data_IF_242427816358
#
_entry.id   IF_242427816358
#
_cell.length_a   1.000
_cell.length_b   1.000
_cell.length_c   1.000
_cell.angle_alpha   90.00
_cell.angle_beta   90.00
_cell.angle_gamma   90.00
#
_symmetry.space_group_name_H-M   'P 1'
#
loop_
_entity.id
_entity.type
_entity.pdbx_description
1 polymer ?
#
# COMPACT_ATOMS: atom_id res chain seq x y z
N UNK A 1 -14.09 10.34 -23.96
CA UNK A 1 -12.44 10.15 -24.35
C UNK A 1 -12.31 10.13 -22.88
N UNK A 2 -12.07 11.27 -21.60
CA UNK A 2 -11.67 11.02 -20.29
C UNK A 2 -12.07 10.10 -19.64
N UNK A 3 -13.67 10.13 -19.90
CA UNK A 3 -13.97 8.97 -19.42
C UNK A 3 -13.77 7.07 -19.17
N UNK A 4 -13.43 7.26 -20.77
CA UNK A 4 -12.76 5.94 -21.48
C UNK A 4 -11.13 5.81 -20.66
N UNK A 5 -10.49 6.62 -20.36
CA UNK A 5 -9.01 6.70 -19.86
C UNK A 5 -9.20 6.25 -18.75
N UNK A 6 -10.44 7.65 -17.62
CA UNK A 6 -10.31 7.02 -16.56
C UNK A 6 -10.98 5.83 -15.97
N UNK A 7 -11.40 5.20 -16.62
CA UNK A 7 -12.33 3.80 -16.34
C UNK A 7 -11.24 2.70 -16.80
N UNK A 8 -9.95 3.41 -17.32
CA UNK A 8 -8.59 2.33 -17.61
C UNK A 8 -7.68 2.53 -16.24
N UNK A 9 -7.61 3.83 -15.93
CA UNK A 9 -6.94 3.58 -14.63
C UNK A 9 -7.33 3.25 -13.32
N UNK A 10 -8.97 3.57 -13.61
CA UNK A 10 -9.51 2.60 -12.05
C UNK A 10 -9.12 1.11 -12.39
N UNK A 11 -9.74 0.62 -13.40
CA UNK A 11 -9.00 -1.21 -13.53
C UNK A 11 -8.11 -2.03 -13.24
N UNK A 12 -6.83 -0.87 -13.35
CA UNK A 12 -5.49 -1.04 -13.74
C UNK A 12 -5.44 -0.44 -11.86
N UNK A 13 -5.92 0.06 -11.35
CA UNK A 13 -5.84 0.32 -10.01
C UNK A 13 -6.18 -0.84 -8.73
N UNK A 14 -7.68 -1.17 -9.24
CA UNK A 14 -8.36 -2.04 -8.96
C UNK A 14 -7.81 -3.82 -8.62
N UNK A 15 -6.91 -3.87 -9.85
CA UNK A 15 -5.94 -4.99 -10.48
C UNK A 15 -4.78 -4.50 -9.11
N UNK A 16 -3.96 -3.80 -9.01
CA UNK A 16 -3.09 -3.83 -7.93
C UNK A 16 -3.70 -3.72 -6.80
N UNK A 17 -4.87 -3.25 -6.41
CA UNK A 17 -5.56 -3.60 -5.22
C UNK A 17 -5.83 -4.88 -4.64
N UNK A 18 -5.86 -5.96 -6.26
CA UNK A 18 -6.61 -7.35 -5.85
C UNK A 18 -5.42 -7.82 -5.66
N UNK A 19 -4.38 -7.78 -6.28
CA UNK A 19 -3.09 -8.40 -5.83
C UNK A 19 -2.33 -8.36 -4.64
N UNK A 20 -2.53 -6.77 -4.24
CA UNK A 20 -2.65 -6.24 -2.49
C UNK A 20 -3.44 -7.07 -1.90
N UNK A 21 -4.42 -7.58 -1.71
CA UNK A 21 -5.49 -8.72 -1.11
C UNK A 21 -4.58 -9.85 -1.39
N UNK A 22 -4.31 -9.92 -2.71
CA UNK A 22 -3.38 -11.16 -2.88
C UNK A 22 -2.35 -11.85 -1.58
N UNK A 23 -1.70 -10.96 -2.30
CA UNK A 23 -0.18 -10.63 -1.06
C UNK A 23 -0.50 -11.28 0.14
N UNK A 24 -1.37 -10.25 0.75
CA UNK A 24 -1.95 -10.29 2.50
C UNK A 24 -2.03 -11.71 2.60
N UNK A 25 -3.13 -12.75 1.97
CA UNK A 25 -3.44 -14.26 1.98
C UNK A 25 -2.60 -14.71 2.01
N UNK A 26 -1.61 -14.84 1.07
CA UNK A 26 -0.35 -15.69 0.35
C UNK A 26 0.97 -15.28 0.94
N UNK A 27 0.89 -14.05 1.48
CA UNK A 27 2.69 -14.18 1.85
C UNK A 27 2.87 -14.91 3.40
N UNK A 28 4.18 -15.33 3.52
CA UNK A 28 4.17 -16.25 5.03
C UNK A 28 4.11 -15.56 6.36
N UNK A 29 4.48 -14.16 6.14
CA UNK A 29 5.36 -13.64 7.15
C UNK A 29 4.63 -11.89 7.48
N UNK A 30 4.14 -11.68 8.78
CA UNK A 30 3.55 -10.34 8.59
C UNK A 30 4.76 -9.05 7.84
N UNK A 31 5.81 -9.04 7.78
CA UNK A 31 6.78 -8.40 6.98
C UNK A 31 6.77 -8.09 5.13
N UNK A 32 6.51 -9.79 5.38
CA UNK A 32 6.55 -9.57 3.19
C UNK A 32 4.87 -9.36 3.41
N UNK A 33 3.85 -9.58 3.82
CA UNK A 33 2.52 -9.45 3.90
C UNK A 33 2.40 -7.74 3.68
N UNK A 34 2.86 -6.95 5.18
CA UNK A 34 2.62 -5.73 4.94
C UNK A 34 3.67 -5.29 3.76
N UNK A 35 4.80 -5.40 3.32
CA UNK A 35 5.44 -4.96 1.77
C UNK A 35 4.14 -5.17 0.97
N UNK A 36 4.00 -6.56 0.81
CA UNK A 36 3.02 -6.46 -0.60
C UNK A 36 1.68 -5.55 -0.84
N UNK A 37 0.99 -5.51 0.50
CA UNK A 37 -0.30 -5.41 0.61
C UNK A 37 -0.36 -3.53 0.83
N UNK A 38 0.88 -2.78 1.08
CA UNK A 38 1.27 -1.31 1.45
C UNK A 38 1.34 -1.21 -0.04
N UNK A 39 2.46 -1.29 -0.86
CA UNK A 39 3.26 -0.98 -2.13
C UNK A 39 1.57 -1.45 -3.10
N UNK A 40 0.91 -2.38 -3.04
CA UNK A 40 0.02 -3.06 -3.96
C UNK A 40 -0.66 -1.90 -3.64
N UNK A 41 -1.64 -1.83 -2.55
CA UNK A 41 -2.94 -0.65 -1.87
C UNK A 41 -3.01 0.25 -2.43
N UNK A 42 -1.63 1.47 -2.26
CA UNK A 42 -1.23 2.68 -2.29
C UNK A 42 -1.25 2.88 -3.46
N UNK A 43 -0.13 2.11 -4.33
CA UNK A 43 -0.62 2.28 -5.79
C UNK A 43 -2.00 2.17 -6.64
N UNK A 44 -2.65 1.27 -5.97
CA UNK A 44 -3.99 1.12 -6.80
C UNK A 44 -4.74 1.93 -6.40
N UNK A 45 -5.32 2.48 -5.34
CA UNK A 45 -5.73 3.11 -4.51
C UNK A 45 -5.54 4.67 -5.51
N UNK A 46 -4.54 5.06 -5.12
CA UNK A 46 -3.83 6.31 -5.94
C UNK A 46 -4.31 5.86 -7.39
N UNK A 47 -4.62 5.38 -8.01
CA UNK A 47 -4.26 5.26 -9.54
C UNK A 47 -5.76 5.29 -10.00
N UNK A 48 -6.69 4.41 -9.38
CA UNK A 48 -8.68 4.88 -8.69
C UNK A 48 -8.86 6.23 -8.92
N UNK A 49 -8.00 6.96 -7.56
CA UNK A 49 -8.03 8.42 -7.16
C UNK A 49 -7.54 9.28 -8.51
N UNK A 50 -6.92 8.67 -9.09
CA UNK A 50 -6.20 9.34 -10.05
C UNK A 50 -7.32 9.14 -11.58
N UNK A 51 -7.67 7.90 -12.17
CA UNK A 51 -9.06 7.70 -12.73
C UNK A 51 -9.58 9.24 -12.61
N UNK A 52 -10.54 8.77 -11.31
CA UNK A 52 -11.50 9.82 -11.18
C UNK A 52 -11.00 11.13 -11.37
N UNK A 53 -10.49 11.85 -10.69
CA UNK A 53 -9.75 12.87 -11.22
C UNK A 53 -9.56 13.18 -12.66
N UNK A 54 -9.02 12.31 -13.87
CA UNK A 54 -9.25 12.39 -15.27
C UNK A 54 -10.62 12.42 -15.73
N UNK A 55 -11.51 11.88 -14.65
CA UNK A 55 -13.44 12.00 -15.05
C UNK A 55 -13.86 13.17 -14.39
N UNK A 56 -13.45 13.58 -13.68
CA UNK A 56 -14.32 14.69 -13.12
C UNK A 56 -13.52 16.14 -13.45
N UNK A 57 -12.82 16.08 -13.64
CA UNK A 57 -11.33 17.07 -13.87
C UNK A 57 -11.46 18.30 -12.66
N UNK A 58 -11.29 19.35 -12.78
CA UNK A 58 -11.08 20.36 -11.39
C UNK A 58 -12.60 20.09 -10.73
N UNK A 59 -13.69 19.55 -10.69
CA UNK A 59 -14.77 19.79 -10.01
C UNK A 59 -13.95 19.52 -8.60
N UNK A 60 -15.47 19.93 -7.69
CA UNK A 60 -15.14 19.35 -6.20
C UNK A 60 -14.82 17.72 -6.07
N UNK A 61 -15.17 17.19 -6.61
CA UNK A 61 -14.81 15.66 -6.30
C UNK A 61 -13.88 15.48 -6.69
N UNK A 62 -13.03 15.90 -7.71
CA UNK A 62 -11.43 15.47 -8.48
C UNK A 62 -10.90 16.33 -7.78
N UNK A 63 -11.21 17.32 -6.98
CA UNK A 63 -9.69 17.79 -6.31
C UNK A 63 -9.91 17.22 -4.88
N UNK A 64 -10.90 16.69 -4.09
CA UNK A 64 -10.56 15.86 -3.25
C UNK A 64 -10.15 14.49 -3.41
N UNK A 65 -9.89 14.12 -4.75
CA UNK A 65 -9.27 13.00 -5.18
C UNK A 65 -7.91 12.66 -5.13
N UNK A 66 -7.24 13.93 -5.79
CA UNK A 66 -5.87 14.68 -5.65
C UNK A 66 -5.81 14.48 -4.05
N UNK A 67 -6.46 15.19 -2.98
CA UNK A 67 -6.15 15.42 -1.50
C UNK A 67 -6.15 14.21 -0.97
N UNK A 68 -7.20 13.03 -1.58
CA UNK A 68 -6.68 11.66 -1.13
C UNK A 68 -5.47 10.71 -1.19
N UNK A 69 -5.25 11.00 -2.81
CA UNK A 69 -3.92 10.58 -3.35
C UNK A 69 -2.76 11.02 -2.30
N UNK A 70 -2.50 12.80 -2.01
CA UNK A 70 -1.72 13.02 -1.58
C UNK A 70 -1.69 12.44 0.12
N UNK A 71 -2.54 12.31 1.27
CA UNK A 71 -3.00 12.03 2.26
C UNK A 71 -2.68 10.21 2.27
N UNK A 72 -2.98 9.58 1.83
CA UNK A 72 -2.72 8.16 1.50
C UNK A 72 -1.31 7.69 1.30
N UNK A 73 -0.41 8.52 0.45
CA UNK A 73 1.08 8.59 0.18
C UNK A 73 1.80 9.00 1.27
N UNK A 74 1.32 9.74 2.12
CA UNK A 74 1.82 10.08 3.33
C UNK A 74 1.32 9.18 4.77
N UNK A 75 0.15 8.70 4.46
CA UNK A 75 -0.09 7.73 5.59
C UNK A 75 0.54 6.93 5.50
N UNK A 76 0.04 5.75 4.15
CA UNK A 76 0.89 4.33 3.88
C UNK A 76 1.42 4.11 4.59
N UNK A 77 3.14 4.98 4.20
CA UNK A 77 4.54 4.54 5.19
C UNK A 77 4.54 4.90 6.21
N UNK A 78 4.04 5.52 6.94
CA UNK A 78 3.77 6.03 8.19
C UNK A 78 3.34 4.66 9.19
N UNK A 79 1.92 4.25 8.51
CA UNK A 79 1.21 2.54 8.83
C UNK A 79 1.90 2.14 9.06
N UNK A 80 3.03 1.59 7.99
CA UNK A 80 3.54 0.34 7.25
C UNK A 80 5.21 0.08 8.45
N UNK A 81 5.55 1.65 8.60
CA UNK A 81 6.69 1.64 9.64
C UNK A 81 6.25 1.61 11.31
N UNK A 82 5.07 2.10 11.55
CA UNK A 82 3.94 1.97 13.08
C UNK A 82 4.49 0.23 12.96
N UNK A 83 3.37 -0.40 12.15
CA UNK A 83 3.11 -1.67 11.96
C UNK A 83 4.16 -2.94 12.20
N UNK A 84 5.20 -2.68 11.59
CA UNK A 84 6.88 -3.45 11.09
C UNK A 84 7.20 -2.88 12.70
N UNK A 85 7.60 -2.18 13.34
CA UNK A 85 8.08 -2.11 14.17
C UNK A 85 7.32 -2.79 15.65
N UNK A 86 5.82 -2.22 15.83
CA UNK A 86 5.03 -2.84 16.53
C UNK A 86 4.96 -4.07 16.23
N UNK A 87 5.06 -5.21 15.14
CA UNK A 87 5.40 -6.49 14.90
C UNK A 87 6.67 -6.91 15.40
N UNK A 88 7.70 -6.39 15.39
CA UNK A 88 8.87 -6.90 16.05
C UNK A 88 8.75 -6.56 17.29
N UNK A 89 8.43 -5.39 18.08
CA UNK A 89 8.38 -5.34 19.66
C UNK A 89 7.57 -6.54 20.35
N UNK A 90 6.83 -6.95 19.48
CA UNK A 90 5.94 -7.59 20.12
C UNK A 90 6.45 -9.06 19.84
N UNK A 91 7.43 -9.26 19.35
CA UNK A 91 8.15 -10.50 19.35
C UNK A 91 7.65 -11.55 18.14
N UNK A 92 6.91 -11.15 17.35
CA UNK A 92 6.90 -11.32 15.79
C UNK A 92 8.07 -11.83 14.91
N UNK A 93 7.80 -13.01 15.27
CA UNK A 93 9.44 -13.63 14.37
C UNK A 93 9.47 -13.54 12.37
N UNK A 94 10.34 -13.01 12.23
CA UNK A 94 10.52 -13.75 10.48
C UNK A 94 10.43 -14.81 10.16
N UNK A 95 10.12 -15.20 8.80
CA UNK A 95 10.10 -15.91 8.41
C UNK A 95 11.02 -16.72 8.56
N UNK A 96 11.08 -18.23 8.31
CA UNK A 96 11.49 -18.49 8.94
C UNK A 96 13.15 -19.10 7.37
N UNK A 97 12.95 -18.68 6.22
CA UNK A 97 13.65 -18.48 5.46
C UNK A 97 14.50 -17.00 5.18
N UNK A 98 14.43 -16.36 6.35
CA UNK A 98 14.88 -14.90 6.41
C UNK A 98 16.46 -15.18 6.65
N UNK A 99 17.52 -14.46 6.16
CA UNK A 99 18.94 -15.02 5.92
C UNK A 99 19.87 -13.76 7.50
N UNK A 100 19.29 -12.66 8.07
CA UNK A 100 19.47 -11.31 8.72
C UNK A 100 18.43 -11.05 9.23
N UNK A 101 18.57 -10.75 10.74
CA UNK A 101 17.66 -10.05 11.58
C UNK A 101 18.73 -9.00 12.28
N UNK A 102 19.12 -7.96 11.56
CA UNK A 102 19.70 -7.22 12.13
C UNK A 102 19.73 -5.76 13.74
N UNK A 103 18.18 -6.11 13.52
CA UNK A 103 17.65 -5.27 14.89
C UNK A 103 17.57 -6.40 15.61
N UNK A 104 17.30 -7.35 15.47
CA UNK A 104 17.63 -8.47 16.86
C UNK A 104 19.07 -8.66 17.34
N UNK A 105 20.59 -8.74 16.12
CA UNK A 105 21.50 -8.81 16.78
C UNK A 105 22.19 -7.62 17.63
N UNK A 106 21.41 -6.48 16.98
CA UNK A 106 21.68 -5.31 17.81
C UNK A 106 21.48 -4.93 19.18
N UNK A 107 20.21 -5.77 19.42
CA UNK A 107 19.96 -6.08 21.00
C UNK A 107 20.52 -6.47 21.76
N UNK A 108 20.93 -7.30 21.40
CA UNK A 108 21.80 -8.81 21.94
C UNK A 108 23.12 -8.09 22.27
N UNK A 109 23.84 -7.17 21.26
CA UNK A 109 24.91 -7.07 21.65
C UNK A 109 25.13 -5.58 22.84
#
# INVERSE_FOLDING_TARGET
>A
MNETIGIIFIIIGLTFDFFGCLGLIRLPDVYNRLQASTKCVTLGTCGIMFGVFITKGFSPIGIKALLCIVFILLTSPVSAHALSRGAHISGVKLWKKSVCDKLEEDKSS
#
